data_IF_914705509956
#
_entry.id   IF_914705509956
#
_cell.length_a   1.000
_cell.length_b   1.000
_cell.length_c   1.000
_cell.angle_alpha   90.00
_cell.angle_beta   90.00
_cell.angle_gamma   90.00
#
_symmetry.space_group_name_H-M   'P 1'
#
loop_
_entity.id
_entity.type
_entity.pdbx_description
1 polymer ?
#
# COMPACT_ATOMS: atom_id res chain seq x y z
N UNK A 1 -23.89 -16.49 -9.31
CA UNK A 1 -24.07 -15.02 -9.35
C UNK A 1 -23.23 -14.49 -10.96
N UNK A 2 -23.76 -14.47 -11.73
CA UNK A 2 -23.13 -13.72 -13.25
C UNK A 2 -22.74 -12.46 -12.71
N UNK A 3 -21.23 -12.25 -12.82
CA UNK A 3 -20.44 -11.30 -13.17
C UNK A 3 -20.96 -9.95 -13.92
N UNK A 4 -20.99 -8.93 -13.46
CA UNK A 4 -21.51 -7.98 -15.36
C UNK A 4 -20.25 -7.32 -15.26
N UNK A 5 -20.00 -6.18 -16.57
CA UNK A 5 -18.81 -5.65 -16.61
C UNK A 5 -18.77 -4.38 -15.85
N UNK A 6 -19.54 -3.87 -15.73
CA UNK A 6 -19.87 -2.54 -14.72
C UNK A 6 -19.97 -3.24 -13.01
N UNK A 7 -20.09 -4.04 -12.76
CA UNK A 7 -19.71 -4.34 -11.16
C UNK A 7 -18.31 -3.96 -10.70
N UNK A 8 -17.76 -4.08 -11.19
CA UNK A 8 -16.32 -3.19 -10.22
C UNK A 8 -15.85 -2.09 -11.48
N UNK A 9 -16.66 -1.91 -11.78
CA UNK A 9 -15.88 0.08 -12.87
C UNK A 9 -15.86 0.39 -12.05
N UNK A 10 -16.35 0.93 -10.54
CA UNK A 10 -16.18 2.36 -9.46
C UNK A 10 -14.68 1.66 -8.79
N UNK A 11 -14.06 0.14 -8.43
CA UNK A 11 -13.53 -0.06 -7.91
C UNK A 11 -12.50 0.33 -8.54
N UNK A 12 -12.67 -0.11 -9.97
CA UNK A 12 -11.24 -0.30 -11.01
C UNK A 12 -10.35 1.37 -11.05
N UNK A 13 -12.18 1.97 -11.32
CA UNK A 13 -11.22 3.67 -11.23
C UNK A 13 -10.50 4.19 -10.47
N UNK A 14 -10.87 3.65 -8.56
CA UNK A 14 -10.51 4.32 -7.65
C UNK A 14 -8.91 3.26 -7.38
N UNK A 15 -9.19 2.01 -7.65
CA UNK A 15 -7.40 1.67 -7.47
C UNK A 15 -6.64 2.72 -9.05
N UNK A 16 -7.38 2.59 -10.32
CA UNK A 16 -6.29 3.21 -11.02
C UNK A 16 -5.90 4.65 -11.05
N UNK A 17 -6.41 4.99 -9.94
CA UNK A 17 -6.29 7.01 -9.42
C UNK A 17 -5.49 6.34 -9.01
N UNK A 18 -4.99 5.47 -7.59
CA UNK A 18 -3.79 5.38 -6.80
C UNK A 18 -3.12 4.59 -7.38
N UNK A 19 -3.07 4.12 -8.20
CA UNK A 19 -1.90 3.50 -9.02
C UNK A 19 -0.60 4.43 -9.04
N UNK A 20 -1.09 5.86 -9.41
CA UNK A 20 0.01 6.68 -9.78
C UNK A 20 0.95 7.33 -8.76
N UNK A 21 0.34 7.21 -7.70
CA UNK A 21 1.46 7.12 -6.30
C UNK A 21 2.45 6.06 -6.44
N UNK A 22 2.36 4.49 -6.70
CA UNK A 22 3.10 3.53 -7.10
C UNK A 22 4.57 4.27 -6.92
N UNK A 23 5.31 3.68 -6.66
CA UNK A 23 6.72 3.63 -6.70
C UNK A 23 7.63 3.40 -7.67
N UNK A 24 7.98 4.32 -8.83
CA UNK A 24 8.51 3.43 -9.75
C UNK A 24 10.31 3.40 -9.87
N UNK A 25 10.15 2.69 -10.79
CA UNK A 25 12.11 2.30 -10.91
C UNK A 25 12.87 3.59 -10.69
N UNK A 26 12.55 4.41 -11.59
CA UNK A 26 13.43 5.72 -11.37
C UNK A 26 13.02 6.45 -9.71
N UNK A 27 12.10 6.35 -9.03
CA UNK A 27 12.32 6.81 -8.28
C UNK A 27 13.09 6.18 -6.97
N UNK A 28 12.96 5.17 -7.01
CA UNK A 28 14.15 3.70 -6.39
C UNK A 28 14.93 4.27 -6.18
N UNK A 29 15.60 4.29 -7.82
CA UNK A 29 16.96 4.32 -8.35
C UNK A 29 16.96 5.74 -7.42
N UNK A 30 16.62 6.70 -7.47
CA UNK A 30 16.79 7.66 -7.18
C UNK A 30 16.51 8.16 -5.46
N UNK A 31 16.21 7.34 -4.70
CA UNK A 31 16.12 6.91 -3.38
C UNK A 31 17.69 6.09 -2.99
N UNK A 32 18.25 5.24 -4.07
CA UNK A 32 19.62 4.39 -3.80
C UNK A 32 20.45 5.50 -4.16
N UNK A 33 20.24 6.10 -4.78
CA UNK A 33 21.07 7.59 -5.30
C UNK A 33 21.23 8.70 -4.24
N UNK A 34 20.39 8.72 -3.11
CA UNK A 34 20.69 9.92 -2.04
C UNK A 34 21.72 9.09 -1.17
N UNK A 35 22.28 10.67 -0.82
CA UNK A 35 22.97 10.90 -0.24
C UNK A 35 23.07 10.93 1.56
N UNK A 36 21.42 11.42 1.82
CA UNK A 36 20.79 11.10 2.63
C UNK A 36 19.55 10.16 3.26
N UNK A 37 19.64 9.82 4.43
CA UNK A 37 18.45 9.72 4.49
C UNK A 37 16.96 10.24 4.78
N UNK A 38 17.02 11.49 4.90
CA UNK A 38 15.94 12.57 4.52
C UNK A 38 15.89 12.94 3.25
N UNK A 39 16.96 12.52 2.40
CA UNK A 39 16.67 13.00 0.75
C UNK A 39 16.14 11.78 0.34
N UNK A 40 16.28 10.37 0.68
CA UNK A 40 15.40 9.01 -0.06
C UNK A 40 13.92 8.92 1.12
N UNK A 41 13.44 10.29 2.38
CA UNK A 41 12.50 10.32 2.89
C UNK A 41 11.63 11.30 1.97
N UNK A 42 11.91 12.22 1.66
CA UNK A 42 11.49 13.31 0.60
C UNK A 42 10.49 12.22 -0.27
N UNK A 43 11.53 11.37 -1.40
CA UNK A 43 10.67 11.49 -2.84
C UNK A 43 9.85 9.85 -2.11
N UNK A 44 10.03 9.53 -0.94
CA UNK A 44 8.73 8.80 -0.15
C UNK A 44 7.59 9.63 -0.12
N UNK A 45 7.80 10.24 0.89
CA UNK A 45 6.58 12.02 0.74
C UNK A 45 5.65 12.45 -0.32
N UNK A 46 6.95 12.68 -1.61
CA UNK A 46 6.55 13.11 -2.78
C UNK A 46 5.52 11.72 -3.78
N UNK A 47 5.43 10.67 -3.09
CA UNK A 47 4.70 9.74 -3.39
C UNK A 47 3.71 9.00 -2.72
N UNK A 48 3.49 10.26 -1.65
CA UNK A 48 2.19 9.66 -0.73
C UNK A 48 2.52 9.02 0.65
N UNK A 49 3.67 8.21 1.00
CA UNK A 49 3.71 7.28 1.95
C UNK A 49 4.00 8.06 3.27
N UNK A 50 3.49 9.32 3.50
CA UNK A 50 3.95 9.20 4.64
C UNK A 50 4.76 11.16 4.56
N UNK A 51 4.95 11.72 5.78
CA UNK A 51 5.83 12.57 5.67
C UNK A 51 6.90 12.51 6.78
N UNK A 52 8.16 12.46 5.97
CA UNK A 52 9.38 11.36 6.72
C UNK A 52 10.53 12.98 7.16
N UNK A 53 10.45 13.55 7.93
CA UNK A 53 11.05 14.90 8.38
C UNK A 53 12.92 14.33 8.97
N UNK A 54 12.61 12.91 9.51
CA UNK A 54 13.91 12.45 10.44
C UNK A 54 13.72 11.47 10.18
N UNK A 55 14.04 10.23 9.05
CA UNK A 55 14.16 8.92 8.63
C UNK A 55 14.77 7.98 10.26
N UNK A 56 14.27 7.95 10.82
CA UNK A 56 14.86 6.58 11.76
C UNK A 56 13.76 5.35 11.56
N UNK A 57 14.78 4.28 11.44
CA UNK A 57 13.92 2.89 10.74
C UNK A 57 12.69 2.66 11.33
N UNK A 58 12.34 2.91 12.76
CA UNK A 58 11.07 2.71 13.05
C UNK A 58 9.73 3.77 12.56
N UNK A 59 10.11 4.70 11.97
CA UNK A 59 9.21 6.45 11.82
C UNK A 59 8.69 5.20 10.01
N UNK A 60 10.04 5.07 9.29
CA UNK A 60 9.69 4.62 8.00
C UNK A 60 8.92 3.53 8.18
N UNK A 61 9.15 1.90 8.69
CA UNK A 61 8.19 0.75 9.41
C UNK A 61 6.45 1.11 9.51
N UNK A 62 6.77 2.14 10.61
CA UNK A 62 5.14 2.36 11.11
C UNK A 62 4.81 3.19 9.50
N UNK A 63 5.39 4.03 8.90
CA UNK A 63 4.58 4.66 7.68
C UNK A 63 4.36 3.85 6.53
N UNK A 64 5.01 2.87 6.59
CA UNK A 64 4.88 1.72 5.44
C UNK A 64 3.66 0.50 5.98
N UNK A 65 3.50 0.52 7.44
CA UNK A 65 2.67 -0.41 8.18
C UNK A 65 0.88 0.22 8.07
N UNK A 66 1.32 1.75 8.00
CA UNK A 66 0.17 2.69 8.07
C UNK A 66 -0.59 2.70 6.31
N UNK A 67 0.35 2.88 5.29
CA UNK A 67 0.16 2.65 4.31
C UNK A 67 -0.42 1.67 3.64
N UNK A 68 0.21 -0.07 4.08
CA UNK A 68 -0.16 -1.09 3.69
C UNK A 68 -1.83 -1.36 4.44
N UNK A 69 -2.03 -0.66 5.78
CA UNK A 69 -3.18 -0.79 6.49
C UNK A 69 -4.01 0.13 5.69
N UNK A 70 -3.79 1.33 5.02
CA UNK A 70 -5.09 2.42 4.50
C UNK A 70 -5.49 1.38 3.20
N UNK A 71 -4.46 0.74 2.23
CA UNK A 71 -4.80 -0.24 0.99
C UNK A 71 -5.54 -1.19 1.52
N UNK A 72 -5.67 -1.87 2.57
CA UNK A 72 -6.76 -2.87 2.86
C UNK A 72 -7.71 -2.10 3.37
N UNK A 73 -7.95 -0.82 3.99
CA UNK A 73 -9.43 -0.78 3.80
C UNK A 73 -9.72 -0.19 2.37
N UNK A 74 -9.08 0.17 1.83
CA UNK A 74 -9.28 0.63 0.40
C UNK A 74 -10.30 -0.59 -0.51
N UNK A 75 -9.14 -1.28 -0.23
CA UNK A 75 -9.73 -3.00 -0.78
C UNK A 75 -11.74 -2.74 -0.23
N UNK A 76 -11.23 -3.24 0.83
CA UNK A 76 -12.65 -3.80 1.88
C UNK A 76 -13.64 -2.54 1.45
N UNK A 77 -13.43 -0.97 1.00
CA UNK A 77 -14.65 -0.07 0.80
C UNK A 77 -14.81 -0.49 -0.51
N UNK A 78 -14.08 -0.86 -1.84
CA UNK A 78 -14.27 -0.19 -2.79
C UNK A 78 -14.90 -2.39 -3.89
N UNK A 79 -14.76 -3.39 -2.66
CA UNK A 79 -15.17 -4.59 -2.97
C UNK A 79 -16.11 -5.12 -2.08
N UNK A 80 -16.86 -4.08 -0.97
CA UNK A 80 -18.09 -4.38 -0.01
C UNK A 80 -18.68 -6.06 -0.15
N UNK A 81 -18.90 -6.30 -1.54
CA UNK A 81 -19.54 -7.28 -1.52
C UNK A 81 -18.57 -9.20 -2.21
N UNK A 82 -17.46 -8.96 -2.23
CA UNK A 82 -16.61 -9.84 -2.70
C UNK A 82 -15.67 -10.08 -1.57
N UNK A 83 -15.71 -11.67 -1.60
CA UNK A 83 -14.44 -11.87 -1.00
C UNK A 83 -13.11 -11.69 -0.86
N UNK A 84 -12.69 -10.70 -2.52
CA UNK A 84 -11.63 -10.15 -2.77
C UNK A 84 -10.37 -9.63 -1.53
N UNK A 85 -11.14 -8.82 -0.59
CA UNK A 85 -10.05 -8.47 0.60
C UNK A 85 -9.81 -9.69 1.14
N UNK A 86 -10.47 -10.41 1.61
CA UNK A 86 -10.41 -11.86 2.73
C UNK A 86 -9.26 -12.83 2.05
N UNK A 87 -8.81 -12.62 0.60
CA UNK A 87 -8.17 -13.39 -0.06
C UNK A 87 -6.64 -13.00 0.56
N UNK A 88 -6.40 -11.20 0.05
CA UNK A 88 -5.21 -10.69 0.63
C UNK A 88 -5.10 -10.64 2.55
N UNK A 89 -6.14 -10.92 3.15
CA UNK A 89 -5.96 -10.85 4.66
C UNK A 89 -5.43 -12.71 4.76
N UNK A 90 -5.55 -13.31 3.71
CA UNK A 90 -5.52 -15.16 4.42
C UNK A 90 -4.33 -15.24 4.82
N UNK A 91 -3.24 -14.29 4.09
CA UNK A 91 -1.78 -14.79 4.25
C UNK A 91 -1.40 -13.44 6.00
N UNK A 92 -1.87 -12.96 6.13
CA UNK A 92 -1.63 -12.66 7.45
C UNK A 92 -2.45 -13.66 8.23
N UNK A 93 -3.36 -14.30 7.98
CA UNK A 93 -4.00 -15.01 9.11
C UNK A 93 -3.66 -16.36 9.34
N UNK A 94 -2.74 -16.93 8.26
CA UNK A 94 -1.69 -17.83 8.67
C UNK A 94 -0.37 -17.63 8.96
N UNK A 95 -0.28 -16.56 8.93
CA UNK A 95 1.18 -16.44 9.24
C UNK A 95 1.05 -15.75 11.29
N UNK A 96 0.04 -15.38 11.36
CA UNK A 96 -0.69 -15.39 12.99
C UNK A 96 -0.61 -16.69 13.67
N UNK A 97 -1.44 -17.66 12.92
CA UNK A 97 -1.64 -18.99 13.24
C UNK A 97 -0.75 -19.85 13.24
N UNK A 98 0.69 -19.80 12.76
CA UNK A 98 1.64 -20.24 12.68
C UNK A 98 2.33 -19.63 14.03
N UNK A 99 2.56 -18.45 13.85
CA UNK A 99 3.02 -17.70 15.19
C UNK A 99 2.47 -18.34 16.84
N UNK A 100 1.00 -18.41 16.67
CA UNK A 100 0.49 -19.23 17.82
C UNK A 100 0.84 -20.61 18.28
N UNK A 101 0.84 -21.30 17.11
CA UNK A 101 1.87 -22.83 17.14
C UNK A 101 2.93 -22.72 17.35
#
# INVERSE_FOLDING_TARGET
MKLRDTDYLYATMRIRANEKNLLTAQKIERMCDAKTAEEAGKILSESGYGNFSVASFSEVERAICAMRADTMKLIAEVCENTHIADVFALKYDFHNIKTVI
#
